data_IF_059221765750
#
_entry.id   IF_059221765750
#
_cell.length_a   1.000
_cell.length_b   1.000
_cell.length_c   1.000
_cell.angle_alpha   90.00
_cell.angle_beta   90.00
_cell.angle_gamma   90.00
#
_symmetry.space_group_name_H-M   'P 1'
#
loop_
_entity.id
_entity.type
_entity.pdbx_description
1 polymer ?
#
# COMPACT_ATOMS: atom_id res chain seq x y z
N UNK A 1 -14.36 0.56 -11.89
CA UNK A 1 -14.02 1.77 -12.96
C UNK A 1 -12.46 1.96 -12.26
N UNK A 2 -11.47 2.03 -13.10
CA UNK A 2 -9.93 2.81 -12.33
C UNK A 2 -9.97 4.20 -12.90
N UNK A 3 -9.40 4.91 -11.77
CA UNK A 3 -9.25 6.37 -12.36
C UNK A 3 -7.52 6.54 -12.27
N UNK A 4 -7.29 7.61 -12.77
CA UNK A 4 -5.94 8.12 -12.42
C UNK A 4 -5.78 9.37 -11.92
N UNK A 5 -5.06 9.61 -11.33
CA UNK A 5 -4.83 11.23 -10.59
C UNK A 5 -3.49 11.04 -10.31
N UNK A 6 -3.09 12.29 -9.72
CA UNK A 6 -1.99 12.52 -9.63
C UNK A 6 -1.80 13.43 -7.98
N UNK A 7 -1.08 13.20 -6.77
CA UNK A 7 -0.76 13.77 -5.81
C UNK A 7 -0.09 15.37 -6.13
N UNK A 8 -0.57 16.37 -6.02
CA UNK A 8 -0.25 17.78 -6.52
C UNK A 8 0.92 18.09 -5.63
N UNK A 9 1.39 17.51 -4.25
CA UNK A 9 2.21 17.80 -3.36
C UNK A 9 3.63 16.92 -3.79
N UNK A 10 3.47 15.96 -3.83
CA UNK A 10 5.04 14.97 -4.53
C UNK A 10 4.75 14.96 -5.50
N UNK A 11 3.57 14.45 -6.59
CA UNK A 11 3.52 14.34 -7.89
C UNK A 11 3.51 12.92 -7.90
N UNK A 12 3.02 12.16 -7.34
CA UNK A 12 2.93 10.32 -7.42
C UNK A 12 1.70 10.19 -8.24
N UNK A 13 1.85 9.59 -9.23
CA UNK A 13 0.45 8.83 -9.73
C UNK A 13 -0.54 7.56 -8.69
N UNK A 14 -1.25 8.16 -8.84
CA UNK A 14 -2.42 7.12 -7.93
C UNK A 14 -3.70 6.65 -8.77
N UNK A 15 -3.19 5.26 -9.19
CA UNK A 15 -4.48 4.55 -9.20
C UNK A 15 -5.45 4.22 -8.37
N UNK A 16 -7.07 4.71 -8.63
CA UNK A 16 -8.16 4.45 -7.73
C UNK A 16 -8.69 3.59 -8.00
N UNK A 17 -9.37 2.23 -7.43
CA UNK A 17 -10.59 1.50 -7.66
C UNK A 17 -11.69 1.72 -6.91
N UNK A 18 -12.43 2.26 -8.18
CA UNK A 18 -13.78 2.22 -7.55
C UNK A 18 -14.89 1.01 -7.69
N UNK A 19 -14.25 0.24 -7.94
CA UNK A 19 -14.95 -1.13 -8.53
C UNK A 19 -16.47 -0.71 -9.48
N UNK A 20 -17.81 -1.80 -9.36
CA UNK A 20 -18.94 -1.33 -9.94
C UNK A 20 -19.36 -0.07 -9.40
N UNK A 21 -19.02 0.94 -8.56
CA UNK A 21 -19.64 2.29 -8.55
C UNK A 21 -19.89 2.80 -9.11
N UNK A 22 -21.29 3.68 -9.10
CA UNK A 22 -21.71 4.26 -10.48
C UNK A 22 -21.14 5.42 -10.01
N UNK A 23 -20.92 7.06 -10.61
CA UNK A 23 -20.35 8.25 -10.94
C UNK A 23 -20.68 8.58 -9.74
N UNK A 24 -22.24 8.85 -9.28
CA UNK A 24 -22.34 9.44 -8.12
C UNK A 24 -22.25 8.83 -6.78
N UNK A 25 -22.21 7.38 -6.79
CA UNK A 25 -21.15 6.88 -5.44
C UNK A 25 -19.57 6.81 -5.21
N UNK A 26 -18.97 7.06 -6.92
CA UNK A 26 -17.36 7.72 -6.75
C UNK A 26 -17.23 8.65 -6.56
N UNK A 27 -18.25 9.78 -6.37
CA UNK A 27 -18.17 11.38 -5.48
C UNK A 27 -18.72 11.44 -4.19
N UNK A 28 -19.65 10.95 -4.19
CA UNK A 28 -19.68 10.21 -2.60
C UNK A 28 -18.49 9.43 -1.74
N UNK A 29 -18.07 8.35 -2.44
CA UNK A 29 -16.77 8.11 -1.88
C UNK A 29 -15.29 9.22 -2.06
N UNK A 30 -15.56 10.04 -2.82
CA UNK A 30 -14.64 10.63 -2.74
C UNK A 30 -14.67 12.00 -1.71
N UNK A 31 -15.80 12.27 -1.54
CA UNK A 31 -15.75 13.06 0.15
C UNK A 31 -15.44 12.76 0.84
N UNK A 32 -16.08 11.24 1.50
CA UNK A 32 -15.76 10.15 2.70
C UNK A 32 -14.12 10.39 2.43
N UNK A 33 -13.21 10.30 1.48
CA UNK A 33 -12.05 10.52 1.05
C UNK A 33 -11.18 11.83 1.55
N UNK A 34 -11.91 12.75 1.58
CA UNK A 34 -11.53 14.32 2.10
C UNK A 34 -11.33 13.98 3.71
N UNK A 35 -12.12 13.62 4.15
CA UNK A 35 -12.22 13.84 5.81
C UNK A 35 -11.65 12.51 6.45
N UNK A 36 -11.17 11.85 5.92
CA UNK A 36 -10.26 10.80 6.35
C UNK A 36 -8.74 10.59 6.09
N UNK A 37 -7.81 10.64 7.11
CA UNK A 37 -6.46 10.88 7.17
C UNK A 37 -6.10 9.26 6.40
N UNK A 38 -5.24 9.93 5.49
CA UNK A 38 -4.26 8.58 4.44
C UNK A 38 -3.22 8.78 3.78
N UNK A 39 -2.54 7.73 3.83
CA UNK A 39 -1.06 7.71 3.42
C UNK A 39 -1.18 7.81 1.99
N UNK A 40 -0.07 9.11 1.30
CA UNK A 40 0.32 8.73 0.07
C UNK A 40 1.31 8.11 -0.21
N UNK A 41 1.31 7.05 -1.55
CA UNK A 41 2.38 6.39 -1.95
C UNK A 41 3.99 6.77 -2.15
N UNK A 42 3.59 8.09 -2.01
CA UNK A 42 4.67 9.25 -1.97
C UNK A 42 5.30 9.58 -0.10
N UNK A 43 5.35 8.70 0.54
CA UNK A 43 5.82 9.06 1.83
C UNK A 43 5.38 9.66 2.66
N UNK A 44 4.19 10.26 2.41
CA UNK A 44 3.56 11.60 3.46
C UNK A 44 2.23 11.18 3.84
N UNK A 45 1.92 11.74 4.59
CA UNK A 45 0.39 11.80 4.99
C UNK A 45 -0.19 12.64 4.93
N UNK A 46 -1.30 12.31 4.67
CA UNK A 46 -2.61 13.15 4.63
C UNK A 46 -3.80 13.23 5.56
N UNK A 47 -3.76 14.72 6.48
CA UNK A 47 -5.27 14.26 7.45
C UNK A 47 -6.26 14.92 6.94
N UNK A 48 -6.69 15.12 5.54
CA UNK A 48 -7.31 15.44 5.24
C UNK A 48 -7.46 16.41 3.83
N UNK A 49 -8.51 16.79 2.78
CA UNK A 49 -8.39 17.47 1.67
C UNK A 49 -7.95 16.58 0.62
N UNK A 50 -7.91 15.52 0.99
CA UNK A 50 -7.58 14.42 -0.36
C UNK A 50 -8.64 14.48 -2.11
N UNK A 51 -10.23 14.61 -2.15
CA UNK A 51 -10.21 15.21 -2.92
C UNK A 51 -9.65 16.85 -3.92
N UNK A 52 -9.14 17.39 -3.29
CA UNK A 52 -8.55 18.62 -3.75
C UNK A 52 -6.97 18.06 -3.72
N UNK A 53 -6.60 17.45 -3.20
CA UNK A 53 -5.20 17.13 -3.39
C UNK A 53 -5.13 16.77 -4.36
N UNK A 54 -5.90 15.47 -4.96
CA UNK A 54 -5.69 14.17 -6.15
C UNK A 54 -6.90 14.70 -7.44
N UNK A 55 -7.16 15.95 -7.31
CA UNK A 55 -8.26 16.48 -8.10
C UNK A 55 -9.02 15.12 -8.94
N UNK A 56 -9.99 14.67 -7.68
CA UNK A 56 -10.38 13.64 -7.79
C UNK A 56 -11.84 13.91 -8.29
N UNK A 57 -12.78 14.79 -8.12
CA UNK A 57 -14.23 15.29 -9.05
C UNK A 57 -13.43 15.18 -10.56
N UNK A 58 -12.60 16.27 -10.78
CA UNK A 58 -12.04 15.85 -12.66
C UNK A 58 -11.22 14.55 -12.91
N UNK A 59 -10.77 13.64 -12.22
CA UNK A 59 -10.24 12.21 -12.45
C UNK A 59 -11.44 11.28 -12.75
N UNK A 60 -12.58 11.76 -11.73
CA UNK A 60 -13.73 10.79 -11.47
C UNK A 60 -14.54 11.43 -12.86
N UNK A 61 -14.64 13.00 -12.95
CA UNK A 61 -15.93 13.34 -14.43
C UNK A 61 -14.51 12.95 -15.51
N UNK A 62 -12.97 12.56 -16.13
CA UNK A 62 -12.73 11.83 -17.29
C UNK A 62 -13.17 10.30 -16.93
N UNK A 63 -13.15 9.89 -16.30
CA UNK A 63 -12.95 8.32 -16.13
C UNK A 63 -15.01 7.85 -16.39
N UNK A 64 -15.84 8.31 -16.10
CA UNK A 64 -16.96 8.19 -16.24
C UNK A 64 -17.91 8.74 -17.22
N UNK A 65 -17.19 10.03 -17.45
CA UNK A 65 -18.28 10.51 -18.69
C UNK A 65 -17.51 11.01 -19.97
N UNK A 66 -16.19 11.11 -19.84
CA UNK A 66 -15.46 11.23 -21.16
C UNK A 66 -14.65 9.64 -21.48
N UNK A 67 -15.04 8.72 -20.75
CA UNK A 67 -14.12 7.58 -20.99
C UNK A 67 -12.94 7.21 -20.76
N UNK A 68 -11.94 8.11 -20.19
CA UNK A 68 -10.81 7.83 -20.07
C UNK A 68 -10.50 7.11 -18.58
N UNK A 69 -11.30 5.94 -18.47
CA UNK A 69 -11.28 5.41 -16.84
C UNK A 69 -10.73 4.26 -17.72
N UNK A 70 -9.52 3.51 -16.78
CA UNK A 70 -9.47 2.17 -17.06
C UNK A 70 -10.17 1.17 -16.64
N UNK A 71 -10.16 0.10 -17.76
CA UNK A 71 -10.75 -1.45 -17.27
C UNK A 71 -10.06 -2.32 -16.69
N UNK A 72 -10.45 -2.36 -15.49
CA UNK A 72 -9.80 -3.71 -14.19
C UNK A 72 -9.21 -4.70 -15.17
N UNK A 73 -7.87 -4.95 -14.99
CA UNK A 73 -7.15 -5.77 -16.17
C UNK A 73 -7.12 -6.93 -14.88
N UNK A 74 -7.02 -8.11 -15.13
CA UNK A 74 -7.02 -9.39 -14.10
C UNK A 74 -5.54 -9.03 -13.50
N UNK A 75 -5.65 -8.36 -11.82
CA UNK A 75 -4.18 -8.54 -10.85
C UNK A 75 -3.52 -9.81 -10.62
N UNK A 76 -2.05 -9.74 -10.63
CA UNK A 76 -2.02 -10.93 -9.94
C UNK A 76 -2.83 -11.61 -8.47
N UNK A 77 -3.14 -13.05 -8.21
CA UNK A 77 -3.47 -13.24 -7.17
C UNK A 77 -2.55 -12.64 -5.87
N UNK A 78 -2.86 -12.73 -4.89
CA UNK A 78 -1.95 -12.43 -3.41
C UNK A 78 -1.06 -13.74 -3.17
N UNK A 79 -2.09 -15.35 -3.55
CA UNK A 79 -1.43 -16.43 -3.72
C UNK A 79 -0.37 -16.22 -4.38
N UNK A 80 -0.63 -16.19 -5.56
CA UNK A 80 0.73 -15.89 -7.15
C UNK A 80 1.95 -14.73 -6.69
N UNK A 81 1.50 -13.83 -5.71
CA UNK A 81 2.39 -12.86 -5.64
C UNK A 81 3.06 -13.42 -4.33
N UNK A 82 2.87 -14.20 -3.28
CA UNK A 82 3.53 -14.75 -2.01
C UNK A 82 4.58 -15.59 -2.83
N UNK A 83 3.75 -16.33 -3.58
CA UNK A 83 4.72 -17.74 -3.87
C UNK A 83 5.82 -17.22 -5.13
N UNK A 84 5.28 -16.54 -6.24
CA UNK A 84 6.54 -15.39 -6.86
C UNK A 84 7.63 -14.99 -5.73
N UNK A 85 7.64 -14.17 -4.53
CA UNK A 85 8.28 -13.63 -3.55
C UNK A 85 9.06 -14.82 -2.81
N UNK A 86 8.36 -15.65 -2.68
CA UNK A 86 8.78 -17.05 -1.73
C UNK A 86 9.97 -17.55 -2.95
N UNK A 87 9.37 -17.81 -3.89
CA UNK A 87 10.52 -18.39 -5.00
C UNK A 87 11.87 -17.71 -5.54
N UNK A 88 11.53 -15.86 -5.02
CA UNK A 88 12.69 -14.86 -5.11
C UNK A 88 13.42 -15.54 -3.66
N UNK A 89 13.20 -16.67 -3.08
CA UNK A 89 14.15 -16.12 -1.89
C UNK A 89 13.58 -15.56 -0.36
N UNK A 90 12.90 -14.89 -0.56
CA UNK A 90 12.10 -13.58 0.45
C UNK A 90 11.61 -14.64 1.51
N UNK A 91 11.54 -13.88 2.81
CA UNK A 91 10.99 -14.13 4.19
C UNK A 91 9.90 -13.47 3.83
N UNK A 92 8.65 -13.90 3.51
CA UNK A 92 7.59 -13.46 3.30
C UNK A 92 6.51 -13.68 5.10
N UNK A 93 6.29 -12.67 5.63
CA UNK A 93 4.76 -12.20 6.35
C UNK A 93 3.65 -11.99 6.21
N UNK A 94 2.57 -12.37 6.59
CA UNK A 94 1.20 -12.13 6.76
C UNK A 94 0.82 -10.78 7.16
N UNK A 95 0.08 -9.59 7.01
CA UNK A 95 -0.04 -8.30 7.34
C UNK A 95 -0.84 -8.82 8.55
N UNK A 96 -1.45 -9.90 9.06
CA UNK A 96 -2.65 -9.92 10.01
C UNK A 96 -3.46 -10.51 9.92
N UNK A 97 -4.04 -10.69 8.29
CA UNK A 97 -6.14 -11.02 7.96
C UNK A 97 -5.78 -12.43 7.34
N UNK A 98 -4.65 -12.99 7.44
CA UNK A 98 -4.68 -14.66 7.29
C UNK A 98 -4.73 -14.58 5.55
N UNK A 99 -4.24 -13.65 4.84
CA UNK A 99 -4.75 -13.72 3.76
C UNK A 99 -4.87 -14.81 2.67
N UNK A 100 -3.97 -15.56 2.34
CA UNK A 100 -3.39 -16.78 2.13
C UNK A 100 -3.00 -18.05 2.83
N UNK A 101 -4.12 -18.61 3.46
CA UNK A 101 -4.11 -19.63 4.40
C UNK A 101 -3.53 -20.89 4.22
N UNK A 102 -3.47 -21.23 2.54
CA UNK A 102 -2.66 -22.24 1.96
C UNK A 102 -1.43 -22.55 2.30
N UNK A 103 -0.78 -21.14 2.13
CA UNK A 103 0.50 -20.96 2.19
C UNK A 103 1.37 -20.75 3.82
N UNK A 104 0.60 -21.23 5.01
CA UNK A 104 0.77 -21.32 6.16
C UNK A 104 1.44 -20.22 6.81
N UNK A 105 1.67 -19.07 6.15
CA UNK A 105 2.48 -17.70 5.98
C UNK A 105 2.72 -17.42 8.27
N UNK A 106 3.50 -16.66 8.33
CA UNK A 106 3.38 -16.02 9.88
C UNK A 106 2.83 -15.01 9.58
N UNK A 107 1.71 -14.48 11.37
CA UNK A 107 1.63 -13.40 11.11
C UNK A 107 2.74 -12.31 11.82
N UNK A 108 2.47 -11.16 11.10
CA UNK A 108 3.55 -9.58 11.60
C UNK A 108 3.24 -9.35 13.47
N UNK A 109 1.68 -9.70 13.79
CA UNK A 109 1.39 -9.19 14.93
C UNK A 109 2.06 -10.48 15.79
N UNK A 110 2.51 -11.78 15.28
CA UNK A 110 2.56 -12.90 16.15
C UNK A 110 4.32 -12.36 16.46
N UNK A 111 5.01 -11.27 16.29
CA UNK A 111 6.23 -11.07 16.40
C UNK A 111 6.56 -10.14 17.74
N UNK A 112 7.63 -10.29 18.57
CA UNK A 112 7.54 -10.29 19.87
C UNK A 112 8.08 -8.39 19.72
N UNK A 113 8.09 -7.72 20.53
CA UNK A 113 8.63 -6.37 20.37
C UNK A 113 8.65 -5.31 19.06
N UNK A 114 7.70 -5.36 18.55
CA UNK A 114 7.33 -4.79 17.38
C UNK A 114 6.87 -3.02 17.36
N UNK A 115 7.75 -2.54 17.19
CA UNK A 115 8.01 -0.77 17.29
C UNK A 115 7.43 -0.72 15.34
N UNK A 116 6.25 -0.02 15.51
CA UNK A 116 6.08 0.69 14.27
C UNK A 116 6.72 2.19 14.04
N UNK A 117 7.59 2.02 12.63
CA UNK A 117 8.34 2.88 12.23
C UNK A 117 7.96 4.18 11.08
N UNK A 118 6.37 4.11 11.03
CA UNK A 118 6.20 4.86 10.33
C UNK A 118 5.28 4.11 8.88
N UNK A 119 4.76 4.67 7.81
CA UNK A 119 4.03 4.16 6.55
C UNK A 119 3.81 2.90 6.63
N UNK A 120 3.80 2.17 7.69
CA UNK A 120 3.40 0.77 7.83
C UNK A 120 4.43 -0.15 7.91
N UNK A 121 5.74 0.03 8.05
CA UNK A 121 6.61 -0.44 8.66
C UNK A 121 7.15 -1.09 10.05
N UNK A 122 7.72 -2.36 10.55
CA UNK A 122 8.08 -2.60 11.45
C UNK A 122 9.21 -2.92 11.95
N UNK A 123 9.74 -2.55 13.07
CA UNK A 123 11.37 -3.19 13.08
C UNK A 123 10.63 -4.32 14.45
N UNK A 124 11.73 -4.73 14.94
CA UNK A 124 12.02 -5.49 16.20
C UNK A 124 13.65 -5.43 16.74
N UNK A 125 13.85 -5.88 17.48
CA UNK A 125 15.44 -6.54 18.15
C UNK A 125 16.67 -6.32 16.96
N UNK A 126 15.86 -7.64 16.28
CA UNK A 126 16.77 -8.27 15.20
C UNK A 126 16.37 -8.10 14.06
N UNK A 127 15.56 -7.82 13.41
CA UNK A 127 14.79 -7.58 12.53
C UNK A 127 13.98 -6.01 11.84
N UNK A 128 13.96 -5.93 10.65
CA UNK A 128 13.28 -4.86 10.05
C UNK A 128 12.40 -5.99 8.97
N UNK A 129 10.57 -5.10 9.23
CA UNK A 129 9.86 -5.58 8.48
C UNK A 129 9.48 -4.95 7.52
N UNK A 130 10.09 -5.41 6.22
CA UNK A 130 9.53 -4.67 4.86
C UNK A 130 8.56 -4.61 4.51
N UNK A 131 7.14 -3.15 4.30
CA UNK A 131 6.33 -3.48 3.72
C UNK A 131 6.13 -3.88 2.10
N UNK A 132 5.61 -4.99 1.99
CA UNK A 132 5.94 -4.85 0.25
C UNK A 132 4.13 -5.37 -0.25
N UNK A 133 3.16 -4.61 -0.57
CA UNK A 133 2.10 -4.73 -1.02
C UNK A 133 1.68 -5.53 -2.46
N UNK A 134 0.61 -6.18 -2.26
CA UNK A 134 0.59 -7.11 -3.48
C UNK A 134 0.17 -6.06 -4.88
N UNK A 135 -0.49 -6.29 -5.83
CA UNK A 135 -1.32 -6.07 -7.13
C UNK A 135 -2.66 -5.97 -6.62
N UNK A 136 -3.07 -6.36 -5.94
CA UNK A 136 -4.53 -6.13 -5.04
C UNK A 136 -4.93 -5.28 -3.96
N UNK A 137 -3.65 -4.70 -3.27
CA UNK A 137 -3.16 -3.77 -2.26
C UNK A 137 -3.83 -4.58 -0.59
N UNK A 138 -3.13 -6.29 -0.75
CA UNK A 138 -3.14 -6.73 0.61
C UNK A 138 -1.92 -6.63 0.65
N UNK A 139 -2.13 -6.19 2.00
CA UNK A 139 0.08 -6.03 3.23
C UNK A 139 0.42 -7.21 3.35
N UNK A 140 1.37 -7.12 2.61
CA UNK A 140 2.43 -8.50 3.26
C UNK A 140 3.81 -7.90 3.75
N UNK A 141 4.77 -8.54 4.27
CA UNK A 141 5.94 -7.97 4.31
C UNK A 141 6.68 -9.00 4.53
N UNK A 142 7.84 -8.61 4.15
CA UNK A 142 9.91 -8.99 3.93
C UNK A 142 10.71 -9.10 5.26
N UNK A 143 10.75 -10.01 5.77
CA UNK A 143 12.09 -10.00 6.87
C UNK A 143 13.15 -9.88 6.27
N UNK A 144 13.87 -8.67 6.92
CA UNK A 144 15.31 -8.22 6.73
C UNK A 144 15.94 -8.16 8.24
N UNK A 145 17.28 -9.01 8.06
CA UNK A 145 18.11 -8.67 9.30
C UNK A 145 18.42 -7.50 9.25
N UNK A 146 17.97 -6.57 10.69
CA UNK A 146 18.36 -5.39 11.11
C UNK A 146 19.97 -5.10 10.92
N UNK A 147 20.83 -4.48 9.43
CA UNK A 147 22.21 -4.20 9.28
C UNK A 147 22.66 -4.18 10.74
N UNK A 148 23.81 -4.93 11.09
CA UNK A 148 24.49 -4.41 12.25
C UNK A 148 24.98 -3.32 12.04
N UNK A 149 24.81 -1.97 12.63
CA UNK A 149 25.53 -0.88 13.15
C UNK A 149 27.00 -1.22 13.25
N UNK A 150 27.68 -1.90 11.98
CA UNK A 150 28.98 -2.10 12.96
C UNK A 150 29.58 -0.60 13.14
N UNK A 151 30.10 -0.28 14.30
CA UNK A 151 30.31 1.35 14.88
C UNK A 151 31.88 1.45 13.67
N UNK A 152 31.57 2.23 12.93
CA UNK A 152 32.56 2.65 12.65
C UNK A 152 33.78 3.08 13.57
N UNK A 153 34.29 2.05 13.20
CA UNK A 153 35.60 3.01 14.18
C UNK A 153 36.50 4.02 13.88
N UNK A 154 36.29 4.88 14.42
CA UNK A 154 37.27 6.49 13.96
C UNK A 154 38.04 5.91 14.89
N UNK A 155 39.21 5.50 13.96
CA UNK A 155 40.85 5.81 14.61
C UNK A 155 40.90 7.13 15.16
N UNK A 156 41.41 7.41 16.40
CA UNK A 156 41.87 8.11 17.05
C UNK A 156 42.86 9.11 16.96
#
# INVERSE_FOLDING_TARGET
>A
MMIRTQCKKCGVILKLDFGNMTKEEALAMAEKMDTTPRECPGMHVELGGWKNLYDLDDAIHRAYDLGEGEVLEPVMTDQAYVEKLLAEGKDVIDGGQNTVPELHLPRLHEYPDLDHIGFGYFKNTTHLFVRCDSPRGTRFYTREPKASSQAACIPA
#
